data_IF_716165436848
#
_entry.id   IF_716165436848
#
_cell.length_a   1.000
_cell.length_b   1.000
_cell.length_c   1.000
_cell.angle_alpha   90.00
_cell.angle_beta   90.00
_cell.angle_gamma   90.00
#
_symmetry.space_group_name_H-M   'P 1'
#
loop_
_entity.id
_entity.type
_entity.pdbx_description
1 polymer ?
#
# COMPACT_ATOMS: atom_id res chain seq x y z
N UNK A 1 -13.57 -1.77 -23.71
CA UNK A 1 -13.88 -0.69 -22.77
C UNK A 1 -13.28 -1.22 -21.12
N UNK A 2 -12.94 -1.96 -20.95
CA UNK A 2 -11.57 -2.26 -20.15
C UNK A 2 -10.83 -1.48 -19.75
N UNK A 3 -9.93 -0.97 -21.04
CA UNK A 3 -9.04 -0.04 -20.97
C UNK A 3 -9.68 1.35 -20.75
N UNK A 4 -10.91 1.90 -20.39
CA UNK A 4 -11.81 3.08 -20.11
C UNK A 4 -11.37 3.44 -18.68
N UNK A 5 -12.32 2.46 -18.51
CA UNK A 5 -12.58 2.31 -17.04
C UNK A 5 -11.50 1.90 -15.77
N UNK A 6 -9.88 1.50 -16.64
CA UNK A 6 -8.57 1.47 -16.30
C UNK A 6 -8.19 3.05 -15.68
N UNK A 7 -8.07 3.82 -17.22
CA UNK A 7 -7.54 5.06 -17.09
C UNK A 7 -8.50 6.50 -16.31
N UNK A 8 -10.05 6.40 -16.25
CA UNK A 8 -10.58 6.92 -15.21
C UNK A 8 -10.29 7.26 -13.65
N UNK A 9 -9.91 5.87 -12.99
CA UNK A 9 -9.37 5.58 -11.61
C UNK A 9 -8.23 6.08 -11.59
N UNK A 10 -7.43 5.60 -12.77
CA UNK A 10 -5.68 6.26 -12.51
C UNK A 10 -5.40 7.31 -12.21
N UNK A 11 -6.03 8.45 -12.78
CA UNK A 11 -5.91 10.15 -12.83
C UNK A 11 -6.17 10.76 -11.26
N UNK A 12 -7.32 9.59 -10.69
CA UNK A 12 -7.92 9.68 -9.31
C UNK A 12 -6.65 9.98 -7.99
N UNK A 13 -5.88 9.44 -8.20
CA UNK A 13 -5.20 9.34 -6.74
C UNK A 13 -3.15 9.97 -7.29
N UNK A 14 -3.61 11.51 -6.89
CA UNK A 14 -2.22 12.15 -7.18
C UNK A 14 -1.21 11.66 -5.30
N UNK A 15 -0.36 12.05 -5.52
CA UNK A 15 0.52 12.10 -3.89
C UNK A 15 -0.17 12.34 -2.94
N UNK A 16 -0.67 13.67 -3.47
CA UNK A 16 -1.47 14.20 -2.17
C UNK A 16 -2.45 13.47 -1.83
N UNK A 17 -3.82 13.10 -2.96
CA UNK A 17 -4.49 12.24 -2.16
C UNK A 17 -4.19 11.08 -1.81
N UNK A 18 -3.35 10.22 -2.13
CA UNK A 18 -2.74 9.06 -1.82
C UNK A 18 -2.34 9.24 0.00
N UNK A 19 -1.45 10.35 0.19
CA UNK A 19 -0.84 10.80 1.64
C UNK A 19 -2.03 11.20 2.47
N UNK A 20 -3.34 11.68 1.76
CA UNK A 20 -4.36 12.01 2.80
C UNK A 20 -4.77 10.96 3.01
N UNK A 21 -5.24 9.92 2.04
CA UNK A 21 -5.88 8.68 2.58
C UNK A 21 -5.07 7.25 3.21
N UNK A 22 -3.54 7.59 3.06
CA UNK A 22 -2.77 6.86 4.35
C UNK A 22 -2.75 7.55 5.38
N UNK A 23 -3.00 8.81 6.01
CA UNK A 23 -3.21 9.37 6.76
C UNK A 23 -4.38 9.09 7.73
N UNK A 24 -5.55 8.67 7.04
CA UNK A 24 -6.93 8.43 7.43
C UNK A 24 -7.21 7.23 7.70
N UNK A 25 -6.27 6.19 6.93
CA UNK A 25 -6.67 4.97 7.40
C UNK A 25 -5.57 4.72 8.73
N UNK A 26 -4.60 5.62 8.83
CA UNK A 26 -3.59 5.56 9.94
C UNK A 26 -4.26 5.82 11.22
N UNK A 27 -5.08 6.61 11.37
CA UNK A 27 -6.09 7.96 12.16
C UNK A 27 -6.84 6.83 12.38
N UNK A 28 -7.79 6.63 11.62
CA UNK A 28 -9.48 5.97 11.84
C UNK A 28 -9.36 4.46 12.29
N UNK A 29 -8.45 3.79 11.21
CA UNK A 29 -8.27 2.48 11.07
C UNK A 29 -7.91 1.61 12.22
N UNK A 30 -6.37 2.53 12.78
CA UNK A 30 -5.07 1.83 13.15
C UNK A 30 -5.31 2.57 14.66
N UNK A 31 -5.83 3.93 14.88
CA UNK A 31 -6.39 4.82 15.74
C UNK A 31 -7.36 4.44 16.66
N UNK A 32 -8.65 4.57 15.72
CA UNK A 32 -9.46 4.66 16.36
C UNK A 32 -10.09 3.30 16.31
N UNK A 33 -9.47 2.16 15.65
CA UNK A 33 -10.50 1.11 15.15
C UNK A 33 -11.56 1.45 14.48
N UNK A 34 -11.89 1.89 13.60
CA UNK A 34 -13.43 1.94 12.59
C UNK A 34 -12.70 0.94 11.84
N UNK A 35 -13.17 0.09 11.25
CA UNK A 35 -13.11 -0.54 10.01
C UNK A 35 -12.89 0.21 8.53
N UNK A 36 -11.94 0.21 7.83
CA UNK A 36 -12.03 1.04 6.51
C UNK A 36 -13.48 0.55 5.68
N UNK A 37 -14.04 -0.57 5.68
CA UNK A 37 -15.56 -0.78 5.42
C UNK A 37 -16.82 0.44 5.64
N UNK A 38 -16.57 0.93 6.83
CA UNK A 38 -17.48 1.34 7.65
C UNK A 38 -17.39 3.14 7.40
N UNK A 39 -15.89 3.57 7.38
CA UNK A 39 -15.70 5.13 7.15
C UNK A 39 -15.18 5.73 5.67
N UNK A 40 -14.85 4.69 4.58
CA UNK A 40 -13.83 4.89 3.51
C UNK A 40 -15.03 4.74 2.35
N UNK A 41 -15.43 5.84 1.60
CA UNK A 41 -16.12 6.01 0.67
C UNK A 41 -16.19 5.17 -0.23
N UNK A 42 -17.07 3.96 -0.97
CA UNK A 42 -16.62 3.06 -1.75
C UNK A 42 -16.10 3.60 -3.19
N UNK A 43 -16.34 4.51 -3.80
CA UNK A 43 -15.52 5.11 -4.83
C UNK A 43 -13.57 5.12 -4.45
N UNK A 44 -13.55 5.66 -3.13
CA UNK A 44 -12.37 5.87 -3.11
C UNK A 44 -11.60 4.54 -2.99
N UNK A 45 -12.16 3.19 -2.26
CA UNK A 45 -11.94 2.03 -1.87
C UNK A 45 -11.32 1.58 -3.19
N UNK A 46 -12.56 1.57 -4.04
CA UNK A 46 -12.80 0.93 -5.65
C UNK A 46 -11.64 1.87 -6.41
N UNK A 47 -10.85 2.93 -6.03
CA UNK A 47 -10.31 3.34 -6.56
C UNK A 47 -8.74 3.48 -6.05
N UNK A 48 -8.26 2.58 -5.00
CA UNK A 48 -7.25 2.78 -4.80
C UNK A 48 -7.01 0.94 -5.37
N UNK A 49 -8.04 0.58 -4.93
CA UNK A 49 -7.80 -0.89 -5.41
C UNK A 49 -7.40 -1.06 -7.02
N UNK A 50 -8.15 -0.36 -7.96
CA UNK A 50 -7.73 -0.09 -9.19
C UNK A 50 -6.22 0.91 -9.40
N UNK A 51 -5.84 1.59 -8.66
CA UNK A 51 -4.36 2.07 -8.70
C UNK A 51 -3.72 1.24 -8.17
N UNK A 52 -3.72 0.37 -7.23
CA UNK A 52 -2.84 -0.63 -6.88
C UNK A 52 -2.59 -1.49 -8.03
N UNK A 53 -3.36 -2.26 -8.85
CA UNK A 53 -3.52 -3.16 -9.73
C UNK A 53 -3.17 -2.45 -10.88
N UNK A 54 -3.03 -1.38 -11.40
CA UNK A 54 -2.15 -0.56 -12.36
C UNK A 54 -1.06 -0.37 -12.13
N UNK A 55 0.08 0.06 -10.57
CA UNK A 55 0.70 -0.15 -10.27
C UNK A 55 1.65 -1.51 -10.33
N UNK A 56 0.99 -2.70 -10.46
CA UNK A 56 1.44 -3.69 -10.07
C UNK A 56 1.45 -4.46 -11.75
N UNK A 57 0.71 -3.87 -12.45
CA UNK A 57 0.51 -4.28 -13.63
C UNK A 57 1.81 -3.26 -14.76
N UNK A 58 2.33 -1.92 -13.82
CA UNK A 58 3.41 -1.10 -15.00
C UNK A 58 4.81 -1.71 -14.60
N UNK A 59 4.88 -3.14 -13.48
CA UNK A 59 5.91 -4.22 -13.88
C UNK A 59 5.79 -5.13 -14.51
N UNK A 60 6.72 -5.16 -16.06
CA UNK A 60 6.43 -6.37 -17.14
C UNK A 60 6.78 -7.42 -16.80
N UNK A 61 7.61 -7.47 -15.56
CA UNK A 61 8.38 -8.91 -15.25
C UNK A 61 7.28 -9.62 -13.46
N UNK A 62 6.60 -10.16 -13.36
CA UNK A 62 6.37 -11.41 -12.74
C UNK A 62 6.94 -11.92 -11.48
N UNK A 63 8.68 -11.73 -11.72
CA UNK A 63 9.70 -11.47 -11.01
C UNK A 63 10.39 -10.10 -10.39
N UNK A 64 10.00 -9.41 -9.32
CA UNK A 64 10.87 -8.30 -9.09
C UNK A 64 12.12 -8.83 -8.41
N UNK A 65 13.03 -8.83 -9.47
CA UNK A 65 14.71 -8.97 -9.09
C UNK A 65 15.04 -7.71 -8.09
N UNK A 66 15.22 -8.02 -6.58
CA UNK A 66 15.95 -7.10 -6.03
C UNK A 66 17.47 -6.90 -6.37
N UNK A 67 18.14 -5.98 -7.22
CA UNK A 67 19.89 -6.00 -6.99
C UNK A 67 20.62 -5.96 -6.06
N UNK A 68 21.82 -6.30 -5.89
CA UNK A 68 22.06 -6.67 -4.24
C UNK A 68 22.83 -5.76 -3.69
N UNK A 69 22.95 -4.42 -4.69
CA UNK A 69 23.60 -3.31 -3.81
C UNK A 69 22.42 -2.41 -3.72
N UNK A 70 20.99 -2.68 -4.01
CA UNK A 70 20.03 -1.87 -3.42
C UNK A 70 19.80 -2.41 -1.69
N UNK A 71 20.10 -4.14 -1.56
CA UNK A 71 19.74 -4.26 -0.48
C UNK A 71 20.77 -4.15 0.55
N UNK A 72 22.19 -3.67 0.06
CA UNK A 72 23.19 -3.24 0.70
C UNK A 72 23.01 -1.42 1.20
N UNK A 73 22.29 -0.59 0.36
CA UNK A 73 21.69 0.55 1.07
C UNK A 73 20.67 0.72 1.61
N UNK A 74 19.76 -0.19 1.40
CA UNK A 74 18.31 -0.14 2.60
C UNK A 74 17.99 -1.09 3.27
N UNK A 75 17.50 -1.08 4.30
CA UNK A 75 16.96 -2.68 5.25
C UNK A 75 15.93 -2.78 4.43
N UNK A 76 15.88 -4.18 4.18
CA UNK A 76 14.39 -4.89 3.33
C UNK A 76 13.87 -5.70 4.40
N UNK A 77 13.03 -5.75 4.95
CA UNK A 77 11.63 -6.87 5.49
C UNK A 77 11.19 -7.72 4.76
N UNK A 78 11.49 -8.97 5.00
CA UNK A 78 10.33 -9.70 4.29
C UNK A 78 9.65 -10.21 5.55
N UNK A 79 8.38 -9.70 5.69
CA UNK A 79 6.69 -10.06 5.85
C UNK A 79 6.20 -11.52 5.82
N UNK A 80 6.03 -12.36 6.50
CA UNK A 80 5.04 -13.40 6.60
C UNK A 80 3.46 -12.65 6.32
N UNK A 81 2.83 -14.24 6.79
CA UNK A 81 1.42 -13.93 6.80
C UNK A 81 1.11 -12.37 7.83
N UNK A 82 0.13 -11.97 8.02
CA UNK A 82 -0.34 -11.24 8.77
C UNK A 82 -2.17 -11.57 8.73
N UNK A 83 -2.78 -12.15 7.92
CA UNK A 83 -3.74 -12.37 8.29
C UNK A 83 -5.10 -11.22 8.76
N UNK A 84 -4.82 -10.08 8.25
CA UNK A 84 -5.21 -9.08 8.38
C UNK A 84 -5.51 -8.29 9.69
N UNK A 85 -3.91 -8.91 10.53
CA UNK A 85 -3.87 -7.98 12.29
C UNK A 85 -3.26 -6.64 11.67
N UNK A 86 -4.09 -5.67 11.39
CA UNK A 86 -3.24 -4.40 11.90
C UNK A 86 -2.84 -4.06 12.67
N UNK A 87 -3.02 -4.13 13.78
CA UNK A 87 -2.00 -4.74 15.35
C UNK A 87 -0.74 -4.95 14.75
N UNK A 88 -0.37 -6.14 14.24
CA UNK A 88 0.71 -6.61 14.30
C UNK A 88 1.57 -5.52 13.02
N UNK A 89 0.87 -5.62 11.89
CA UNK A 89 1.29 -4.23 10.58
C UNK A 89 2.18 -3.42 11.58
N UNK A 90 1.30 -2.67 12.19
CA UNK A 90 2.14 -0.97 12.81
C UNK A 90 3.20 -1.40 13.80
N UNK A 91 3.12 -2.59 14.57
CA UNK A 91 4.18 -3.20 15.63
C UNK A 91 5.22 -3.23 14.36
N UNK A 92 5.20 -3.56 13.70
CA UNK A 92 6.40 -4.26 12.35
C UNK A 92 6.86 -2.83 12.12
N UNK A 93 6.14 -1.41 11.14
CA UNK A 93 6.29 -0.69 11.16
C UNK A 93 7.09 -0.05 12.15
N UNK A 94 6.60 0.23 13.03
CA UNK A 94 7.44 0.88 14.36
C UNK A 94 8.37 0.31 15.03
N UNK A 95 9.09 -0.69 14.61
CA UNK A 95 10.40 -1.63 15.28
C UNK A 95 11.32 -1.73 13.81
N UNK A 96 10.45 -1.75 12.39
CA UNK A 96 11.29 -1.78 11.56
C UNK A 96 11.69 -0.21 10.44
N UNK A 97 10.76 0.86 11.20
CA UNK A 97 11.01 2.11 11.11
C UNK A 97 9.79 2.07 9.39
N UNK A 98 8.72 2.59 9.41
CA UNK A 98 7.91 3.09 8.70
C UNK A 98 8.44 3.26 6.63
N UNK A 99 7.87 2.97 5.79
CA UNK A 99 7.98 3.42 4.84
C UNK A 99 8.07 4.87 4.24
N UNK A 100 8.86 5.46 3.75
CA UNK A 100 9.99 4.98 2.65
C UNK A 100 11.36 4.95 3.16
N UNK A 101 11.47 4.67 4.50
CA UNK A 101 12.65 4.51 5.20
C UNK A 101 13.67 3.05 5.24
N UNK A 102 12.89 2.11 5.19
CA UNK A 102 12.74 0.70 5.00
C UNK A 102 11.62 0.40 3.92
N UNK A 103 12.23 -0.79 3.38
CA UNK A 103 11.62 -1.60 2.40
C UNK A 103 10.83 -2.92 2.48
N UNK A 104 9.84 -3.31 2.16
CA UNK A 104 8.60 -4.55 2.88
C UNK A 104 8.40 -5.36 1.55
N UNK A 105 8.77 -6.72 1.77
CA UNK A 105 8.41 -7.53 0.62
C UNK A 105 7.06 -8.48 1.56
N UNK A 106 5.50 -8.47 1.63
CA UNK A 106 4.80 -8.99 2.31
C UNK A 106 4.25 -10.30 1.29
N UNK A 107 4.76 -11.58 1.83
CA UNK A 107 4.63 -12.69 1.47
C UNK A 107 2.75 -13.70 1.38
#
# INVERSE_FOLDING_TARGET
>A
MANFINSLYCDMFNEQALHTVMLSILEKSFGEGIPALVWMNREVMIGLIHHAIALMHRSDDMIIAVPESALERTLVFIVGSLDGDLIHLITIFKQCQMPPKSHYIFL
#
